data_IF_118979174654
#
_entry.id   IF_118979174654
#
_cell.length_a   1.000
_cell.length_b   1.000
_cell.length_c   1.000
_cell.angle_alpha   90.00
_cell.angle_beta   90.00
_cell.angle_gamma   90.00
#
_symmetry.space_group_name_H-M   'P 1'
#
loop_
_entity.id
_entity.type
_entity.pdbx_description
1 polymer ?
#
# COMPACT_ATOMS: atom_id res chain seq x y z
N UNK A 1 80.27 -6.31 -3.88
CA UNK A 1 79.84 -5.49 -3.20
C UNK A 1 78.31 -5.09 -3.37
N UNK A 2 77.25 -6.62 -3.24
CA UNK A 2 75.82 -6.08 -3.28
C UNK A 2 75.18 -5.55 -2.09
N UNK A 3 75.39 -4.66 -1.68
CA UNK A 3 74.36 -4.12 -0.70
C UNK A 3 73.94 -2.84 -0.51
N UNK A 4 73.76 -2.22 -1.91
CA UNK A 4 73.09 -0.92 -2.39
C UNK A 4 71.79 -1.37 -3.34
N UNK A 5 71.89 -1.94 -4.31
CA UNK A 5 70.28 -2.49 -4.81
C UNK A 5 69.07 -2.74 -4.71
N UNK A 6 69.60 -3.76 -2.87
CA UNK A 6 68.49 -4.03 -2.13
C UNK A 6 67.84 -2.86 -1.02
N UNK A 7 68.35 -1.79 -0.60
CA UNK A 7 67.81 -1.17 0.31
C UNK A 7 66.33 0.06 -0.41
N UNK A 8 67.09 0.54 -1.61
CA UNK A 8 65.78 1.16 -2.23
C UNK A 8 64.31 1.12 -2.63
N UNK A 9 64.60 -1.03 -3.15
CA UNK A 9 63.63 -1.48 -3.66
C UNK A 9 62.55 -1.93 -2.30
N UNK A 10 63.22 -2.21 -0.98
CA UNK A 10 62.55 -2.47 0.50
C UNK A 10 61.98 -0.48 0.74
N UNK A 11 62.68 0.21 0.30
CA UNK A 11 61.63 1.47 1.29
C UNK A 11 60.53 1.77 0.02
N UNK A 12 60.92 1.57 -0.68
CA UNK A 12 59.59 1.55 -1.79
C UNK A 12 58.42 0.40 -1.34
N UNK A 13 58.65 -0.53 -1.61
CA UNK A 13 57.75 -1.37 -0.80
C UNK A 13 57.05 -1.74 0.90
N UNK A 14 57.77 -1.11 1.50
CA UNK A 14 57.77 -0.20 2.88
C UNK A 14 56.66 1.20 2.77
N UNK A 15 56.75 1.87 1.52
CA UNK A 15 55.86 2.84 1.35
C UNK A 15 54.39 2.26 0.39
N UNK A 16 54.67 1.46 -0.10
CA UNK A 16 53.09 0.77 -1.13
C UNK A 16 52.63 -0.24 0.42
N UNK A 17 53.33 -0.83 1.21
CA UNK A 17 52.46 -0.95 2.52
C UNK A 17 51.73 -0.15 3.52
N UNK A 18 52.38 1.03 3.73
CA UNK A 18 52.16 2.44 4.30
C UNK A 18 51.11 2.80 3.84
N UNK A 19 50.94 2.67 2.46
CA UNK A 19 49.57 3.02 1.81
C UNK A 19 48.04 2.61 1.73
N UNK A 20 48.57 1.05 2.68
CA UNK A 20 46.88 0.06 2.79
C UNK A 20 46.71 -0.61 3.74
N UNK A 21 47.20 -0.05 4.76
CA UNK A 21 46.90 0.00 5.97
C UNK A 21 46.43 1.37 7.24
N UNK A 22 45.97 2.21 6.61
CA UNK A 22 45.69 3.64 7.02
C UNK A 22 44.12 2.93 7.78
N UNK A 23 44.37 3.10 8.45
CA UNK A 23 42.93 3.56 9.56
C UNK A 23 43.38 4.56 11.17
N UNK A 24 44.13 5.20 10.25
CA UNK A 24 44.09 6.76 10.72
C UNK A 24 43.08 7.83 11.00
N UNK A 25 41.99 7.22 11.83
CA UNK A 25 40.98 7.98 12.22
C UNK A 25 40.16 7.25 13.20
N UNK A 26 40.08 7.15 14.44
CA UNK A 26 39.17 8.61 15.20
C UNK A 26 39.56 7.98 16.72
N UNK A 27 40.24 9.33 17.70
CA UNK A 27 40.10 9.67 19.03
C UNK A 27 41.05 10.87 19.24
N UNK A 28 39.64 12.12 18.90
CA UNK A 28 40.02 13.88 19.51
C UNK A 28 40.28 13.81 20.86
N UNK A 29 39.65 13.48 21.42
CA UNK A 29 39.55 14.00 22.89
C UNK A 29 40.43 13.33 24.02
N UNK A 30 40.58 14.61 24.83
CA UNK A 30 41.78 14.28 25.80
C UNK A 30 40.78 13.25 27.17
N UNK A 31 39.71 13.43 27.19
CA UNK A 31 39.19 12.02 27.91
C UNK A 31 39.63 10.51 27.32
N UNK A 32 39.55 10.15 26.32
CA UNK A 32 40.36 9.22 25.24
C UNK A 32 41.43 8.90 25.86
N UNK A 33 42.25 9.47 25.96
CA UNK A 33 44.26 9.08 26.24
C UNK A 33 44.10 9.22 27.86
N UNK A 34 42.87 9.74 28.78
CA UNK A 34 43.11 9.69 30.20
C UNK A 34 42.66 7.78 30.67
N UNK A 35 41.55 7.36 29.80
CA UNK A 35 41.45 6.59 29.72
C UNK A 35 41.47 5.46 29.25
N UNK A 36 42.54 5.44 28.07
CA UNK A 36 43.46 4.36 28.27
C UNK A 36 44.41 4.14 29.17
N UNK A 37 44.68 5.58 29.54
CA UNK A 37 45.98 5.21 30.67
C UNK A 37 45.44 5.15 32.70
N UNK A 38 43.98 5.13 32.50
CA UNK A 38 43.43 4.37 33.83
C UNK A 38 43.33 2.98 33.25
N UNK A 39 43.09 2.27 32.18
CA UNK A 39 42.66 0.94 32.19
C UNK A 39 44.41 0.38 31.70
N UNK A 40 44.85 1.30 30.76
CA UNK A 40 46.34 0.52 31.73
C UNK A 40 47.03 0.49 32.54
N UNK A 41 46.61 1.12 34.00
CA UNK A 41 47.47 1.11 35.30
C UNK A 41 45.80 0.02 36.34
N UNK A 42 44.89 -0.24 35.61
CA UNK A 42 44.02 -1.22 36.68
C UNK A 42 44.10 -2.79 35.58
N UNK A 43 44.99 -3.07 34.86
CA UNK A 43 45.50 -4.79 34.82
C UNK A 43 44.09 -5.09 33.58
N UNK A 44 43.58 -4.63 32.92
CA UNK A 44 42.84 -5.03 31.62
C UNK A 44 43.37 -4.94 30.74
N UNK A 45 42.70 -6.20 29.87
CA UNK A 45 43.36 -6.48 28.22
C UNK A 45 42.93 -5.56 27.35
N UNK A 46 44.01 -6.00 26.53
CA UNK A 46 44.32 -4.34 24.89
C UNK A 46 42.74 -4.70 24.14
N UNK A 47 43.41 -3.64 23.36
CA UNK A 47 42.30 -3.56 22.63
C UNK A 47 42.24 -5.64 21.22
N UNK A 48 43.27 -6.24 21.04
CA UNK A 48 42.71 -7.01 20.48
C UNK A 48 42.36 -8.18 21.27
N UNK A 49 42.74 -8.60 22.28
CA UNK A 49 42.22 -9.23 23.72
C UNK A 49 40.75 -8.88 23.86
N UNK A 50 40.58 -8.07 23.40
CA UNK A 50 39.07 -7.60 23.43
C UNK A 50 37.93 -7.93 22.19
N UNK A 51 38.62 -7.92 21.25
CA UNK A 51 38.23 -8.61 19.76
C UNK A 51 38.37 -9.85 19.84
N UNK A 52 39.50 -10.57 20.22
CA UNK A 52 39.37 -11.92 20.69
C UNK A 52 38.44 -12.59 21.70
N UNK A 53 38.08 -11.95 22.56
CA UNK A 53 36.80 -12.02 23.42
C UNK A 53 35.36 -11.90 22.88
N UNK A 54 35.23 -10.84 22.02
CA UNK A 54 33.68 -10.71 21.07
C UNK A 54 33.95 -11.75 20.07
N UNK A 55 35.09 -12.05 19.38
CA UNK A 55 34.74 -13.40 18.38
C UNK A 55 34.89 -14.45 19.42
N UNK A 56 35.08 -14.95 20.56
CA UNK A 56 34.76 -16.03 20.97
C UNK A 56 32.98 -15.86 22.01
N UNK A 57 33.02 -14.64 21.97
CA UNK A 57 31.36 -14.12 22.78
C UNK A 57 30.54 -14.60 21.83
N UNK A 58 31.15 -14.62 20.28
CA UNK A 58 29.75 -14.62 18.97
C UNK A 58 29.96 -15.86 18.78
N UNK A 59 30.82 -16.97 18.55
CA UNK A 59 31.14 -17.96 18.33
C UNK A 59 30.18 -18.96 19.65
N UNK A 60 30.22 -18.59 20.72
CA UNK A 60 29.97 -19.23 21.88
C UNK A 60 28.19 -19.35 21.71
N UNK A 61 27.80 -18.59 20.85
CA UNK A 61 26.26 -18.74 20.55
C UNK A 61 25.59 -19.72 20.46
N UNK A 62 26.24 -20.61 20.61
CA UNK A 62 25.16 -22.48 20.29
C UNK A 62 24.60 -22.77 21.45
N UNK A 63 22.94 -23.01 21.31
CA UNK A 63 22.23 -23.40 22.20
C UNK A 63 21.67 -21.82 22.68
N UNK A 64 22.32 -21.15 22.34
CA UNK A 64 21.45 -19.81 22.86
C UNK A 64 20.23 -19.24 22.28
N UNK A 65 19.05 -18.76 22.74
CA UNK A 65 18.18 -18.38 22.32
C UNK A 65 18.39 -17.46 21.50
N UNK A 66 19.40 -16.31 21.64
CA UNK A 66 19.32 -14.88 21.53
C UNK A 66 20.50 -14.63 20.30
N UNK A 67 20.80 -16.04 19.63
CA UNK A 67 21.96 -15.82 18.93
C UNK A 67 21.35 -16.93 17.54
N UNK A 68 21.54 -16.48 16.65
CA UNK A 68 21.37 -17.07 15.19
C UNK A 68 22.50 -17.70 14.60
N UNK A 69 22.62 -18.68 14.11
CA UNK A 69 23.91 -18.86 12.71
C UNK A 69 23.58 -19.51 11.42
N UNK A 70 24.51 -18.21 10.47
CA UNK A 70 23.61 -19.07 9.04
C UNK A 70 25.04 -19.45 8.75
N UNK A 71 25.26 -20.82 7.67
CA UNK A 71 26.02 -21.03 7.09
C UNK A 71 26.22 -20.74 5.54
N UNK A 72 27.25 -19.87 5.26
CA UNK A 72 27.15 -18.94 4.30
C UNK A 72 28.19 -19.79 3.58
N UNK A 73 28.22 -20.90 3.49
CA UNK A 73 29.27 -22.23 2.07
C UNK A 73 30.91 -21.75 2.39
N UNK A 74 31.29 -22.57 1.43
CA UNK A 74 33.06 -22.21 1.81
C UNK A 74 33.50 -22.11 2.86
N UNK A 75 32.87 -22.66 4.33
CA UNK A 75 33.09 -22.90 5.58
C UNK A 75 32.87 -22.07 6.26
N UNK A 76 32.67 -20.83 5.95
CA UNK A 76 32.00 -19.59 6.45
C UNK A 76 30.88 -19.78 7.73
N UNK A 77 30.49 -19.46 8.59
CA UNK A 77 29.30 -18.68 9.84
C UNK A 77 29.08 -17.21 9.85
N UNK A 78 28.23 -17.35 9.69
CA UNK A 78 27.37 -15.62 10.15
C UNK A 78 26.72 -16.09 11.45
N UNK A 79 27.20 -15.58 12.13
CA UNK A 79 26.64 -15.35 13.89
C UNK A 79 26.35 -13.85 14.20
N UNK A 80 24.84 -13.95 14.17
CA UNK A 80 24.10 -12.91 14.62
C UNK A 80 23.43 -13.21 16.01
N UNK A 81 23.59 -11.84 17.01
CA UNK A 81 23.34 -11.88 18.60
C UNK A 81 22.75 -11.05 18.98
N UNK A 82 21.56 -10.98 19.87
CA UNK A 82 20.98 -9.51 20.48
C UNK A 82 21.55 -9.33 21.61
N UNK A 83 22.49 -8.18 22.11
CA UNK A 83 23.37 -7.56 23.14
C UNK A 83 22.73 -6.17 23.35
N UNK A 84 22.10 -6.38 24.72
CA UNK A 84 21.37 -5.11 24.96
C UNK A 84 20.49 -4.20 24.00
N UNK A 85 20.03 -5.00 22.93
CA UNK A 85 18.59 -4.76 22.62
C UNK A 85 19.07 -4.70 21.10
N UNK A 86 20.40 -4.87 20.82
CA UNK A 86 21.04 -4.21 19.57
C UNK A 86 21.03 -5.44 19.00
N UNK A 87 21.26 -5.46 17.80
CA UNK A 87 21.59 -6.64 16.91
C UNK A 87 22.86 -6.49 16.65
N UNK A 88 24.34 -7.79 17.18
CA UNK A 88 25.62 -7.88 16.81
C UNK A 88 26.08 -8.90 15.78
N UNK A 89 26.71 -8.92 14.67
CA UNK A 89 26.97 -9.65 13.81
C UNK A 89 28.18 -9.43 13.23
N UNK A 90 29.00 -10.96 12.79
CA UNK A 90 30.38 -11.24 12.46
C UNK A 90 29.98 -12.51 11.84
N UNK A 91 31.25 -12.92 10.65
CA UNK A 91 31.22 -13.97 9.82
C UNK A 91 32.89 -14.54 10.61
N UNK A 92 32.43 -15.63 11.46
CA UNK A 92 33.11 -16.74 11.98
C UNK A 92 33.52 -17.74 10.93
N UNK A 93 35.07 -18.36 10.66
CA UNK A 93 35.33 -19.82 10.25
C UNK A 93 36.07 -20.51 11.68
N UNK A 94 35.52 -21.44 11.63
CA UNK A 94 35.64 -22.43 12.48
C UNK A 94 36.38 -24.08 12.14
N UNK A 95 37.54 -24.79 13.17
CA UNK A 95 37.77 -25.92 12.52
C UNK A 95 36.75 -27.13 13.23
N UNK A 96 37.33 -27.91 12.71
CA UNK A 96 36.01 -29.59 13.37
C UNK A 96 35.93 -29.59 14.79
N UNK A 97 36.70 -28.88 15.62
CA UNK A 97 36.72 -29.14 17.30
C UNK A 97 35.95 -27.37 17.25
N UNK A 98 35.11 -27.20 16.62
CA UNK A 98 34.55 -25.62 17.11
C UNK A 98 34.93 -24.33 17.11
N UNK A 99 36.29 -24.41 17.22
CA UNK A 99 36.91 -23.58 17.51
C UNK A 99 36.98 -22.56 16.41
N UNK A 100 37.45 -21.34 16.96
CA UNK A 100 37.27 -20.11 15.64
C UNK A 100 38.58 -19.79 15.29
N UNK A 101 38.93 -20.19 14.00
CA UNK A 101 40.44 -20.17 13.22
C UNK A 101 40.68 -18.74 12.61
N UNK A 102 39.27 -17.57 11.96
CA UNK A 102 39.55 -16.93 11.56
C UNK A 102 37.73 -16.24 11.75
N UNK A 103 37.95 -14.43 11.43
CA UNK A 103 37.04 -13.84 11.98
C UNK A 103 36.71 -12.17 11.10
N UNK A 104 35.40 -12.38 10.49
CA UNK A 104 35.47 -10.93 9.45
C UNK A 104 34.61 -9.95 9.23
N UNK A 105 34.47 -8.84 9.26
CA UNK A 105 33.26 -8.22 9.22
C UNK A 105 32.13 -8.62 8.18
N UNK A 106 31.05 -8.94 8.27
CA UNK A 106 30.17 -9.54 7.48
C UNK A 106 30.06 -8.22 6.25
N UNK A 107 30.19 -9.09 5.17
CA UNK A 107 29.94 -9.36 3.51
C UNK A 107 28.70 -8.84 3.20
N UNK A 108 28.36 -8.24 2.24
CA UNK A 108 26.69 -8.21 1.52
C UNK A 108 26.34 -9.48 1.79
N UNK A 109 25.19 -10.08 1.40
CA UNK A 109 24.05 -11.45 1.87
C UNK A 109 25.02 -12.25 0.67
N UNK A 110 25.24 -13.01 1.10
CA UNK A 110 25.52 -14.53 0.25
C UNK A 110 24.33 -15.07 -0.94
N UNK A 111 24.65 -15.64 -1.83
CA UNK A 111 23.87 -16.74 -2.63
C UNK A 111 22.71 -17.84 -1.08
N UNK A 112 21.63 -18.09 -1.73
CA UNK A 112 20.95 -18.69 -0.43
C UNK A 112 21.57 -20.27 -0.73
N UNK A 113 21.48 -21.10 0.31
CA UNK A 113 22.35 -22.52 0.04
C UNK A 113 21.21 -23.49 -0.34
N UNK A 114 20.91 -24.43 -1.42
CA UNK A 114 20.56 -24.98 -1.76
C UNK A 114 20.09 -26.35 -0.84
N UNK A 115 18.39 -26.35 -0.55
CA UNK A 115 17.77 -27.13 0.79
C UNK A 115 17.61 -26.67 1.92
N UNK A 116 18.18 -25.43 2.02
CA UNK A 116 17.83 -24.85 3.45
C UNK A 116 17.26 -23.52 3.31
N UNK A 117 16.05 -23.40 2.17
CA UNK A 117 15.27 -22.74 1.79
C UNK A 117 14.44 -21.53 2.83
N UNK A 118 14.26 -22.75 3.89
CA UNK A 118 13.32 -22.53 5.22
C UNK A 118 14.10 -22.30 6.39
N UNK A 119 15.16 -21.99 6.71
CA UNK A 119 16.49 -21.69 7.28
C UNK A 119 16.56 -20.46 6.73
N UNK A 120 16.98 -20.36 5.51
CA UNK A 120 17.30 -19.12 4.88
C UNK A 120 16.45 -17.84 4.79
N UNK A 121 15.06 -18.11 4.89
CA UNK A 121 13.82 -17.80 4.91
C UNK A 121 13.87 -17.09 6.52
N UNK A 122 13.35 -17.84 7.12
CA UNK A 122 13.57 -17.22 8.77
C UNK A 122 15.00 -16.85 9.07
N UNK A 123 15.59 -16.99 8.91
CA UNK A 123 17.05 -15.99 9.23
C UNK A 123 17.14 -14.81 8.42
N UNK A 124 16.42 -14.50 6.73
CA UNK A 124 16.29 -13.10 6.44
C UNK A 124 14.69 -12.57 7.28
N UNK A 125 14.08 -13.21 7.23
CA UNK A 125 12.83 -12.56 8.20
C UNK A 125 13.44 -12.22 9.55
N UNK A 126 14.24 -12.54 10.36
CA UNK A 126 14.48 -12.16 11.69
C UNK A 126 15.72 -11.12 11.03
N UNK A 127 16.38 -11.10 10.38
CA UNK A 127 17.18 -9.71 10.05
C UNK A 127 16.55 -8.74 9.44
N UNK A 128 15.22 -9.11 8.63
CA UNK A 128 14.08 -7.97 8.43
C UNK A 128 13.50 -7.14 9.76
N UNK A 129 12.83 -8.39 10.55
CA UNK A 129 12.38 -7.94 12.02
C UNK A 129 13.33 -6.66 12.70
N UNK A 130 14.93 -7.19 13.01
CA UNK A 130 15.49 -6.92 13.76
C UNK A 130 16.45 -4.89 13.48
N UNK A 131 16.42 -5.25 11.96
CA UNK A 131 17.39 -4.40 11.26
C UNK A 131 16.15 -3.69 10.09
N UNK A 132 15.09 -4.11 9.78
CA UNK A 132 14.56 -3.59 8.48
C UNK A 132 13.82 -2.29 8.36
N UNK A 133 13.58 -2.25 9.45
CA UNK A 133 13.36 -0.35 10.03
C UNK A 133 14.26 0.36 9.30
N UNK A 134 15.99 0.27 9.75
CA UNK A 134 16.64 0.84 9.60
C UNK A 134 17.71 0.73 8.20
N UNK A 135 17.61 -0.49 7.48
CA UNK A 135 17.98 -0.98 6.72
C UNK A 135 17.51 -0.88 5.20
N UNK A 136 15.99 -1.06 5.12
CA UNK A 136 14.53 -0.66 4.40
C UNK A 136 14.83 0.62 4.07
N UNK A 137 14.80 1.44 2.82
CA UNK A 137 14.46 2.40 2.13
C UNK A 137 12.77 2.79 2.40
N UNK A 138 12.51 4.02 3.04
CA UNK A 138 11.25 4.23 3.07
C UNK A 138 10.56 4.36 2.04
N UNK A 139 9.12 3.57 1.78
CA UNK A 139 8.37 3.55 0.61
C UNK A 139 7.43 4.70 0.39
N UNK A 140 8.62 5.55 -0.69
CA UNK A 140 7.73 6.84 -0.98
C UNK A 140 6.56 6.67 -1.19
N UNK A 141 5.94 7.58 -0.50
CA UNK A 141 4.33 8.05 -1.28
C UNK A 141 3.92 9.41 -2.15
N UNK A 142 2.77 9.23 -3.03
CA UNK A 142 3.00 10.29 -4.22
C UNK A 142 1.33 9.79 -3.86
N UNK A 143 0.97 11.47 -4.35
CA UNK A 143 -0.12 12.03 -4.66
C UNK A 143 -0.14 12.25 -6.19
N UNK A 144 -0.76 11.39 -6.99
CA UNK A 144 -1.05 11.23 -8.48
C UNK A 144 -2.38 11.88 -8.85
N UNK A 145 -1.96 13.49 -9.85
CA UNK A 145 -3.15 13.74 -10.80
C UNK A 145 -3.09 13.56 -11.77
N UNK A 146 -3.94 12.95 -12.85
CA UNK A 146 -3.98 12.69 -14.10
C UNK A 146 -4.90 13.55 -15.08
N UNK A 147 -4.69 13.67 -16.31
CA UNK A 147 -5.77 13.93 -17.13
C UNK A 147 -6.15 12.80 -18.26
N UNK A 148 -6.80 12.32 -18.57
CA UNK A 148 -7.09 11.09 -18.75
C UNK A 148 -8.19 11.65 -20.31
N UNK A 149 -8.74 12.28 -20.46
CA UNK A 149 -9.61 12.72 -21.62
C UNK A 149 -9.09 13.89 -22.03
N UNK A 150 -8.19 14.71 -22.21
CA UNK A 150 -7.57 15.91 -22.87
C UNK A 150 -8.13 17.06 -22.50
N UNK A 151 -9.07 16.97 -21.12
CA UNK A 151 -8.99 18.06 -20.50
C UNK A 151 -7.56 19.39 -19.91
N UNK A 152 -8.33 20.52 -20.16
CA UNK A 152 -7.50 21.72 -19.49
C UNK A 152 -7.05 21.18 -18.18
N UNK A 153 -7.96 20.74 -17.16
CA UNK A 153 -7.67 20.40 -16.10
C UNK A 153 -7.62 18.61 -15.50
N UNK A 154 -6.56 18.11 -14.81
CA UNK A 154 -6.58 16.50 -14.51
C UNK A 154 -7.79 16.61 -13.51
N UNK A 155 -8.51 15.51 -14.08
CA UNK A 155 -9.67 14.74 -13.50
C UNK A 155 -9.62 13.70 -12.60
N UNK A 156 -8.30 12.79 -12.67
CA UNK A 156 -8.07 11.14 -12.81
C UNK A 156 -6.91 11.06 -11.53
N UNK A 157 -7.51 11.45 -9.62
CA UNK A 157 -6.58 11.29 -8.62
C UNK A 157 -6.33 10.11 -8.43
N UNK A 158 -5.32 9.94 -7.69
CA UNK A 158 -5.02 8.47 -7.27
C UNK A 158 -3.71 8.76 -6.07
N UNK A 159 -3.59 7.97 -5.17
CA UNK A 159 -2.35 7.50 -4.34
C UNK A 159 -1.17 6.20 -4.39
N UNK A 160 0.14 6.93 -4.51
CA UNK A 160 0.71 5.49 -5.05
C UNK A 160 1.74 5.57 -3.62
N UNK A 161 1.96 4.12 -3.36
CA UNK A 161 3.30 4.02 -2.73
C UNK A 161 4.11 3.42 -3.22
N UNK A 162 5.37 3.63 -3.55
CA UNK A 162 6.38 3.36 -4.25
C UNK A 162 7.06 4.18 -5.15
N UNK A 163 7.64 4.45 -6.64
CA UNK A 163 7.93 4.65 -7.43
C UNK A 163 6.96 4.29 -8.68
N UNK A 164 6.13 5.48 -8.96
CA UNK A 164 5.40 5.30 -10.16
C UNK A 164 6.20 5.45 -11.80
N UNK A 165 6.88 6.40 -11.30
CA UNK A 165 7.68 6.45 -12.59
C UNK A 165 8.54 5.29 -13.09
N UNK A 166 9.00 4.46 -12.56
CA UNK A 166 9.50 2.99 -12.95
C UNK A 166 8.87 2.03 -13.13
N UNK A 167 7.31 2.25 -13.79
CA UNK A 167 6.30 1.15 -14.31
C UNK A 167 5.65 0.64 -13.60
N UNK A 168 5.19 -0.71 -14.34
CA UNK A 168 4.69 -1.65 -13.77
C UNK A 168 5.18 -2.29 -12.86
N UNK A 169 6.99 -2.76 -13.12
CA UNK A 169 8.01 -3.37 -12.64
C UNK A 169 8.17 -2.73 -11.33
N UNK A 170 7.68 -1.52 -10.70
CA UNK A 170 8.47 -1.10 -9.57
C UNK A 170 8.04 -1.48 -8.27
N UNK A 171 7.04 -2.36 -8.25
CA UNK A 171 6.26 -2.59 -7.24
C UNK A 171 5.57 -1.67 -6.40
N UNK A 172 5.36 -0.70 -7.53
CA UNK A 172 4.05 0.58 -6.73
C UNK A 172 2.85 0.13 -6.42
N UNK A 173 1.92 0.53 -5.31
CA UNK A 173 1.08 -0.16 -5.20
C UNK A 173 -0.19 1.46 -5.33
N UNK A 174 -0.78 1.18 -6.15
CA UNK A 174 -2.11 2.25 -6.40
C UNK A 174 -3.25 2.29 -5.13
N UNK A 175 -3.48 3.08 -4.23
CA UNK A 175 -4.81 3.38 -3.79
C UNK A 175 -5.45 4.04 -4.27
N UNK A 176 -6.67 3.56 -4.81
CA UNK A 176 -7.61 5.25 -4.95
C UNK A 176 -9.50 4.39 -4.80
N UNK A 177 -10.46 5.74 -3.92
CA UNK A 177 -11.54 5.80 -3.91
C UNK A 177 -12.53 5.86 -4.87
N UNK A 178 -13.56 4.90 -5.26
CA UNK A 178 -14.11 5.44 -6.53
C UNK A 178 -15.52 5.31 -6.69
N UNK A 179 -16.43 5.39 -8.00
CA UNK A 179 -17.58 4.66 -7.51
C UNK A 179 -17.86 3.54 -7.55
N UNK A 180 -18.33 2.78 -6.81
CA UNK A 180 -18.47 1.18 -6.50
C UNK A 180 -19.73 0.89 -7.34
N UNK A 181 -20.10 0.11 -8.34
CA UNK A 181 -21.65 0.15 -9.17
C UNK A 181 -22.37 -1.01 -8.42
N UNK A 182 -22.22 -1.83 -7.98
CA UNK A 182 -22.24 -2.93 -7.36
C UNK A 182 -23.18 -2.47 -6.04
N UNK A 183 -23.08 -1.05 -5.90
CA UNK A 183 -23.67 -0.59 -4.07
C UNK A 183 -24.30 0.83 -4.64
N UNK A 184 -25.34 1.22 -4.24
CA UNK A 184 -26.25 2.15 -4.08
C UNK A 184 -27.45 2.08 -4.44
N UNK A 185 -28.52 3.31 -4.75
CA UNK A 185 -29.41 2.92 -4.82
C UNK A 185 -30.04 2.68 -6.64
N UNK A 186 -31.18 1.86 -6.53
CA UNK A 186 -32.05 2.72 -8.19
C UNK A 186 -32.92 3.30 -8.07
N UNK A 187 -33.41 4.18 -8.89
CA UNK A 187 -34.48 5.31 -9.12
C UNK A 187 -34.62 5.04 -10.09
N UNK A 188 -35.93 4.04 -10.72
CA UNK A 188 -36.35 3.89 -11.87
C UNK A 188 -37.91 5.67 -12.15
N UNK A 189 -36.58 6.82 -12.10
CA UNK A 189 -37.71 7.94 -12.64
C UNK A 189 -37.55 7.86 -14.28
N UNK A 190 -38.52 8.98 -14.57
CA UNK A 190 -38.57 8.93 -16.00
C UNK A 190 -37.43 8.92 -16.70
N UNK A 191 -36.54 9.83 -16.61
CA UNK A 191 -34.93 10.13 -16.82
C UNK A 191 -34.33 9.06 -16.83
N UNK A 192 -33.98 8.18 -16.54
CA UNK A 192 -33.36 6.73 -16.33
C UNK A 192 -34.35 5.28 -17.14
N UNK A 193 -35.43 5.79 -16.76
CA UNK A 193 -36.53 4.74 -17.82
C UNK A 193 -35.90 5.46 -18.97
N UNK A 194 -36.50 6.52 -19.75
CA UNK A 194 -35.93 7.12 -21.14
C UNK A 194 -34.51 6.05 -21.61
N UNK A 195 -33.73 6.15 -20.68
CA UNK A 195 -32.30 6.18 -20.82
C UNK A 195 -32.27 4.55 -21.18
N UNK A 196 -32.87 3.88 -20.17
CA UNK A 196 -32.72 2.27 -20.39
C UNK A 196 -33.69 1.72 -21.72
N UNK A 197 -35.00 1.51 -21.28
CA UNK A 197 -36.05 1.24 -22.24
C UNK A 197 -36.16 1.97 -24.03
N UNK A 198 -35.54 3.60 -24.23
CA UNK A 198 -36.09 4.48 -25.04
C UNK A 198 -37.42 5.10 -24.64
N UNK A 199 -37.36 6.35 -25.75
CA UNK A 199 -38.92 6.92 -25.38
C UNK A 199 -40.08 5.73 -26.30
N UNK A 200 -41.54 5.90 -26.27
CA UNK A 200 -42.35 5.38 -26.51
C UNK A 200 -42.11 5.72 -28.25
N UNK A 201 -42.04 4.82 -28.96
CA UNK A 201 -42.07 5.10 -30.53
C UNK A 201 -40.65 5.39 -31.17
N UNK A 202 -39.82 5.79 -30.23
CA UNK A 202 -38.03 6.26 -31.15
C UNK A 202 -37.51 5.02 -32.04
N UNK A 203 -37.17 5.49 -33.24
CA UNK A 203 -36.75 5.01 -33.86
C UNK A 203 -35.02 4.47 -33.41
N UNK A 204 -34.74 4.34 -31.96
CA UNK A 204 -33.45 4.68 -32.10
C UNK A 204 -33.42 3.02 -30.83
N UNK A 205 -31.73 2.72 -31.65
CA UNK A 205 -31.20 1.49 -31.51
C UNK A 205 -31.18 1.49 -29.61
N UNK A 206 -32.31 0.77 -29.30
CA UNK A 206 -32.45 0.05 -27.56
C UNK A 206 -30.87 -0.51 -27.26
N UNK A 207 -30.62 0.24 -26.17
CA UNK A 207 -29.54 -0.10 -25.29
C UNK A 207 -29.49 -1.93 -24.99
N UNK A 208 -30.96 -2.11 -24.88
CA UNK A 208 -30.97 -2.98 -23.56
C UNK A 208 -32.31 -4.18 -24.33
N UNK A 209 -31.86 -5.33 -24.91
CA UNK A 209 -32.74 -6.63 -25.06
C UNK A 209 -34.52 -6.25 -25.15
N UNK A 210 -35.17 -6.53 -25.44
CA UNK A 210 -36.94 -6.54 -25.27
C UNK A 210 -37.22 -7.24 -24.02
N UNK A 211 -36.70 -8.28 -23.88
CA UNK A 211 -36.99 -8.65 -22.50
C UNK A 211 -36.68 -8.12 -21.24
N UNK A 212 -35.44 -7.71 -21.35
CA UNK A 212 -35.05 -6.65 -19.98
C UNK A 212 -35.81 -5.27 -20.37
N UNK A 213 -36.04 -4.67 -21.55
CA UNK A 213 -36.91 -3.67 -21.18
C UNK A 213 -38.32 -3.70 -20.98
N UNK A 214 -38.90 -4.61 -21.20
CA UNK A 214 -40.21 -4.50 -20.54
C UNK A 214 -40.45 -5.04 -18.79
N UNK A 215 -39.52 -5.98 -18.34
CA UNK A 215 -39.14 -6.45 -17.11
C UNK A 215 -38.74 -5.10 -16.41
N UNK A 216 -37.73 -4.13 -16.43
CA UNK A 216 -37.89 -2.65 -16.19
C UNK A 216 -39.02 -1.79 -15.96
N UNK A 217 -39.98 -2.09 -17.27
CA UNK A 217 -40.93 -1.06 -17.41
C UNK A 217 -41.96 -1.42 -16.41
N UNK A 218 -42.36 -2.70 -16.20
CA UNK A 218 -42.96 -2.95 -15.08
C UNK A 218 -42.87 -2.72 -13.59
N UNK A 219 -41.58 -2.46 -13.48
CA UNK A 219 -40.93 -1.87 -12.58
C UNK A 219 -41.10 -0.08 -12.01
N UNK A 220 -41.55 0.58 -13.40
CA UNK A 220 -41.40 2.28 -13.31
C UNK A 220 -42.32 2.42 -12.45
N UNK A 221 -41.37 3.75 -11.88
CA UNK A 221 -41.97 4.48 -10.92
C UNK A 221 -41.52 4.24 -9.79
N UNK A 222 -40.62 2.69 -9.33
CA UNK A 222 -40.41 2.13 -8.28
C UNK A 222 -38.90 2.97 -7.78
N UNK A 223 -38.44 2.71 -6.48
CA UNK A 223 -37.64 3.31 -5.90
C UNK A 223 -36.63 1.75 -4.94
N UNK A 224 -35.86 1.72 -5.15
CA UNK A 224 -35.05 0.52 -4.32
C UNK A 224 -33.68 1.27 -3.58
N UNK A 225 -33.68 0.96 -2.41
CA UNK A 225 -32.44 1.74 -1.25
C UNK A 225 -31.42 1.22 -1.90
N UNK A 226 -31.06 -0.29 -2.50
CA UNK A 226 -29.82 -1.23 -2.65
C UNK A 226 -30.10 -1.60 -4.07
N UNK A 227 -28.85 -2.08 -4.69
CA UNK A 227 -28.59 -2.94 -6.01
C UNK A 227 -29.36 -4.25 -5.98
N UNK A 228 -29.06 -4.79 -4.75
CA UNK A 228 -29.78 -6.28 -4.66
C UNK A 228 -31.58 -6.58 -4.24
N UNK A 229 -32.17 -5.07 -3.77
CA UNK A 229 -33.50 -4.97 -3.76
C UNK A 229 -33.54 -5.06 -5.05
N UNK A 230 -33.32 -4.10 -5.90
CA UNK A 230 -33.34 -4.02 -7.58
C UNK A 230 -33.49 -5.63 -8.04
N UNK A 231 -32.65 -5.99 -7.89
CA UNK A 231 -32.43 -7.33 -7.92
C UNK A 231 -33.19 -8.49 -7.99
N UNK A 232 -33.74 -8.48 -7.07
CA UNK A 232 -34.97 -9.27 -6.54
C UNK A 232 -36.29 -8.64 -7.16
N UNK A 233 -36.63 -7.28 -7.49
CA UNK A 233 -37.31 -7.13 -7.83
C UNK A 233 -37.28 -7.51 -9.59
N UNK A 234 -36.45 -7.27 -10.29
CA UNK A 234 -36.20 -7.47 -11.43
C UNK A 234 -37.01 -8.92 -11.77
N UNK A 235 -36.04 -9.78 -11.42
CA UNK A 235 -36.14 -11.35 -11.37
C UNK A 235 -37.76 -11.87 -10.78
N UNK A 236 -37.93 -10.79 -10.36
CA UNK A 236 -39.69 -11.42 -10.05
C UNK A 236 -40.49 -10.71 -11.48
N UNK A 237 -40.49 -9.82 -12.19
CA UNK A 237 -40.72 -9.37 -12.71
C UNK A 237 -40.08 -9.83 -14.17
N UNK A 238 -39.58 -10.57 -14.30
CA UNK A 238 -38.66 -10.89 -15.80
C UNK A 238 -39.13 -12.37 -16.26
N UNK A 239 -40.03 -13.19 -14.89
CA UNK A 239 -40.75 -14.47 -14.99
C UNK A 239 -39.31 -15.66 -14.56
N UNK A 240 -40.07 -16.34 -14.60
CA UNK A 240 -39.07 -17.93 -13.94
C UNK A 240 -38.29 -18.79 -15.11
N UNK A 241 -37.08 -18.73 -15.03
CA UNK A 241 -36.43 -19.96 -16.09
C UNK A 241 -35.54 -19.39 -16.72
N UNK A 242 -34.85 -18.18 -16.68
CA UNK A 242 -33.44 -17.60 -17.17
C UNK A 242 -32.22 -18.41 -16.86
N UNK A 243 -31.10 -18.68 -17.32
CA UNK A 243 -30.10 -19.13 -17.28
C UNK A 243 -29.25 -18.01 -16.42
N UNK A 244 -28.55 -18.63 -15.22
CA UNK A 244 -27.77 -17.59 -14.28
C UNK A 244 -26.71 -16.93 -15.07
N UNK A 245 -26.18 -17.60 -16.22
CA UNK A 245 -25.30 -16.58 -16.70
C UNK A 245 -25.81 -15.65 -17.62
N UNK A 246 -27.05 -15.60 -17.74
CA UNK A 246 -27.87 -14.76 -19.03
C UNK A 246 -28.22 -13.94 -17.91
N UNK A 247 -29.09 -14.11 -17.17
CA UNK A 247 -29.44 -13.36 -15.86
C UNK A 247 -28.09 -11.94 -15.39
N UNK A 248 -27.27 -12.38 -15.19
CA UNK A 248 -25.66 -12.32 -14.60
C UNK A 248 -25.05 -10.90 -15.71
N UNK A 249 -25.61 -11.14 -17.08
CA UNK A 249 -24.98 -10.62 -18.00
C UNK A 249 -25.72 -9.33 -18.10
N UNK A 250 -27.54 -9.71 -18.10
CA UNK A 250 -28.51 -8.28 -18.26
C UNK A 250 -28.47 -7.98 -17.07
N UNK A 251 -28.29 -8.46 -15.66
CA UNK A 251 -27.90 -7.16 -14.60
C UNK A 251 -27.05 -6.15 -14.91
N UNK A 252 -25.68 -6.78 -15.17
CA UNK A 252 -24.93 -6.29 -15.31
C UNK A 252 -24.74 -5.23 -16.38
N UNK A 253 -25.26 -5.34 -17.18
CA UNK A 253 -25.62 -4.50 -18.25
C UNK A 253 -26.15 -3.31 -18.11
N UNK A 254 -27.37 -3.60 -17.15
CA UNK A 254 -28.17 -2.56 -16.38
C UNK A 254 -27.32 -1.63 -15.41
N UNK A 255 -26.87 -2.21 -14.66
CA UNK A 255 -25.83 -1.40 -13.74
C UNK A 255 -24.60 -1.10 -14.06
N UNK A 256 -24.46 -0.65 -15.60
CA UNK A 256 -23.35 -0.01 -16.02
C UNK A 256 -24.12 1.22 -16.68
N UNK A 257 -25.18 1.18 -17.06
CA UNK A 257 -26.39 1.87 -17.75
C UNK A 257 -26.75 2.89 -16.29
N UNK A 258 -26.50 2.37 -14.97
CA UNK A 258 -27.44 3.36 -13.80
C UNK A 258 -26.41 4.85 -13.56
N UNK A 259 -27.13 6.16 -13.22
CA UNK A 259 -26.61 7.52 -13.23
C UNK A 259 -25.13 6.96 -12.22
N UNK A 260 -24.27 7.52 -12.84
CA UNK A 260 -23.12 7.70 -11.83
C UNK A 260 -23.30 8.05 -10.59
N UNK A 261 -24.55 8.82 -10.24
CA UNK A 261 -24.10 9.76 -9.17
C UNK A 261 -25.47 8.77 -7.84
N UNK A 262 -25.73 7.64 -8.24
CA UNK A 262 -25.92 6.40 -7.05
C UNK A 262 -25.13 5.85 -7.10
N UNK A 263 -23.48 5.57 -7.30
CA UNK A 263 -22.76 4.88 -6.87
C UNK A 263 -22.50 5.12 -5.82
N UNK A 264 -22.33 4.28 -4.66
CA UNK A 264 -21.08 4.35 -3.41
C UNK A 264 -20.15 4.49 -3.70
N UNK A 265 -19.31 5.52 -2.92
CA UNK A 265 -17.89 5.81 -3.18
C UNK A 265 -16.62 4.78 -1.94
N UNK A 266 -16.23 3.93 -2.62
CA UNK A 266 -15.59 2.61 -2.25
C UNK A 266 -14.10 2.06 -2.51
N UNK A 267 -12.96 2.10 -1.80
CA UNK A 267 -11.84 1.53 -1.81
C UNK A 267 -11.88 1.00 -3.33
N UNK A 268 -10.96 0.94 -4.57
CA UNK A 268 -11.01 0.47 -5.73
C UNK A 268 -10.19 -0.74 -5.06
N UNK A 269 -11.30 -2.13 -5.67
CA UNK A 269 -10.79 -3.60 -5.65
C UNK A 269 -9.80 -3.79 -6.94
N UNK A 270 -8.99 -4.60 -6.72
CA UNK A 270 -8.14 -5.57 -8.11
C UNK A 270 -9.43 -5.75 -9.00
N UNK A 271 -9.61 -5.42 -10.10
CA UNK A 271 -10.90 -5.82 -11.35
C UNK A 271 -12.15 -4.69 -10.68
N UNK A 272 -11.83 -4.22 -11.97
CA UNK A 272 -12.80 -3.15 -12.24
C UNK A 272 -13.85 -4.30 -13.75
N UNK A 273 -15.10 -4.73 -13.06
CA UNK A 273 -15.39 -5.61 -13.93
C UNK A 273 -16.32 -4.86 -15.44
N UNK A 274 -16.09 -3.56 -15.36
CA UNK A 274 -16.35 -2.64 -16.34
C UNK A 274 -15.15 -2.73 -17.40
N UNK A 275 -14.08 -3.48 -17.81
CA UNK A 275 -13.11 -4.10 -18.67
C UNK A 275 -12.44 -4.88 -18.47
N UNK A 276 -12.32 -5.65 -19.84
CA UNK A 276 -11.46 -6.76 -20.24
C UNK A 276 -9.73 -6.61 -19.72
N UNK A 277 -9.62 -5.18 -19.90
CA UNK A 277 -8.30 -4.80 -19.64
C UNK A 277 -7.61 -5.28 -18.63
N UNK A 278 -6.25 -4.96 -18.14
CA UNK A 278 -5.76 -4.93 -16.80
C UNK A 278 -6.10 -4.18 -15.99
N UNK A 279 -6.73 -4.29 -14.74
CA UNK A 279 -7.43 -4.03 -13.39
C UNK A 279 -6.96 -2.23 -13.69
N UNK A 280 -8.11 -1.59 -13.35
CA UNK A 280 -7.70 0.17 -13.24
C UNK A 280 -6.20 0.75 -12.71
N UNK A 281 -5.81 -0.02 -11.80
CA UNK A 281 -4.49 0.24 -10.67
C UNK A 281 -3.50 0.20 -11.52
N UNK A 282 -3.22 -1.30 -12.18
CA UNK A 282 -2.59 -1.64 -13.43
C UNK A 282 -2.40 -0.75 -14.40
N UNK A 283 -2.75 -0.44 -14.92
CA UNK A 283 -3.80 0.65 -16.04
C UNK A 283 -2.89 2.15 -15.59
N UNK A 284 -3.41 2.77 -14.37
CA UNK A 284 -2.24 3.71 -14.50
C UNK A 284 -1.51 3.83 -13.89
N UNK A 285 -0.73 2.54 -13.64
CA UNK A 285 0.87 2.54 -13.24
C UNK A 285 1.80 2.01 -14.42
N UNK A 286 0.84 1.65 -15.54
CA UNK A 286 1.28 1.57 -17.20
C UNK A 286 1.53 2.95 -17.77
N UNK A 287 0.47 4.08 -17.20
CA UNK A 287 0.56 5.22 -17.85
C UNK A 287 1.80 6.08 -17.16
N UNK A 288 3.00 5.42 -16.65
CA UNK A 288 4.33 5.71 -16.72
C UNK A 288 5.25 5.28 -16.96
N UNK A 289 5.39 4.12 -17.49
CA UNK A 289 6.25 3.32 -18.50
C UNK A 289 6.79 4.43 -19.37
N UNK A 290 5.67 4.66 -20.37
CA UNK A 290 6.07 5.71 -20.97
C UNK A 290 5.92 7.40 -20.92
N UNK A 291 7.07 8.09 -20.24
CA UNK A 291 6.54 9.06 -19.67
C UNK A 291 6.48 9.89 -21.11
N UNK A 292 5.99 11.02 -21.71
CA UNK A 292 5.80 11.92 -22.94
C UNK A 292 6.45 12.99 -22.26
N UNK A 293 7.34 13.22 -23.15
CA UNK A 293 8.42 14.30 -23.13
C UNK A 293 7.97 15.63 -23.01
N UNK A 294 6.57 16.07 -22.65
CA UNK A 294 5.48 17.23 -22.54
C UNK A 294 4.56 17.34 -20.95
N UNK A 295 5.67 16.61 -20.22
CA UNK A 295 5.08 16.02 -19.02
C UNK A 295 3.80 16.91 -18.22
N UNK A 296 4.90 18.22 -17.72
CA UNK A 296 4.38 19.36 -17.43
C UNK A 296 2.65 20.17 -17.56
N UNK A 297 1.98 19.32 -18.37
CA UNK A 297 0.98 19.32 -18.65
C UNK A 297 -0.78 18.30 -18.63
N UNK A 298 0.07 17.32 -18.33
CA UNK A 298 -1.20 16.09 -18.10
C UNK A 298 -0.97 15.39 -16.93
N UNK A 299 0.51 15.01 -16.01
CA UNK A 299 -0.08 14.40 -15.09
C UNK A 299 0.97 15.11 -14.12
N UNK A 300 0.45 15.11 -12.79
CA UNK A 300 1.16 15.88 -11.61
C UNK A 300 1.55 14.73 -10.67
N UNK A 301 2.51 14.73 -9.59
CA UNK A 301 3.02 13.76 -9.43
C UNK A 301 3.86 14.33 -8.02
N UNK A 302 3.11 14.67 -6.64
CA UNK A 302 3.61 14.93 -6.07
C UNK A 302 4.09 13.89 -4.52
N UNK A 303 4.75 14.16 -4.31
CA UNK A 303 5.42 13.36 -2.98
C UNK A 303 4.92 14.26 -2.00
N UNK A 304 4.58 13.12 -0.84
CA UNK A 304 4.01 13.43 0.46
C UNK A 304 5.51 12.92 0.99
N UNK A 305 6.32 14.12 1.89
CA UNK A 305 7.38 14.03 3.19
C UNK A 305 6.47 13.13 4.52
N UNK A 306 5.10 13.42 4.79
CA UNK A 306 4.03 13.04 6.01
C UNK A 306 3.79 11.86 6.37
N UNK A 307 4.31 11.15 5.70
CA UNK A 307 3.67 9.85 5.80
C UNK A 307 4.15 8.05 4.54
N UNK A 308 4.06 7.39 5.42
CA UNK A 308 4.82 6.12 4.60
C UNK A 308 3.50 5.52 4.11
N UNK A 309 4.18 4.20 3.74
CA UNK A 309 3.23 3.04 3.00
C UNK A 309 2.21 2.33 3.42
N UNK A 310 2.74 2.33 5.20
CA UNK A 310 2.28 1.62 6.00
C UNK A 310 1.09 2.53 6.73
N UNK A 311 1.20 3.60 6.33
CA UNK A 311 -0.61 4.72 7.09
C UNK A 311 -1.07 4.57 6.02
N UNK A 312 -0.71 4.38 5.01
CA UNK A 312 -1.57 4.39 3.61
C UNK A 312 -2.72 2.82 3.58
N UNK A 313 -1.80 1.90 4.00
CA UNK A 313 -2.19 0.81 4.17
C UNK A 313 -3.11 0.42 5.13
N UNK A 314 -3.31 1.33 6.29
CA UNK A 314 -3.79 1.82 7.35
C UNK A 314 -4.75 1.83 7.35
N UNK A 315 -4.77 3.64 6.45
CA UNK A 315 -5.89 4.25 6.05
C UNK A 315 -7.05 3.62 5.29
N UNK A 316 -6.61 2.47 4.16
CA UNK A 316 -7.14 1.74 2.98
C UNK A 316 -7.75 0.56 3.93
N UNK A 317 -7.15 -0.04 4.76
CA UNK A 317 -7.89 -0.93 5.62
C UNK A 317 -8.91 -0.67 6.63
N UNK A 318 -9.00 0.52 7.24
CA UNK A 318 -10.30 1.45 7.71
C UNK A 318 -11.27 1.90 6.95
N UNK A 319 -10.97 2.20 5.62
CA UNK A 319 -12.07 2.75 4.99
C UNK A 319 -12.63 0.79 4.27
N UNK A 320 -12.34 -0.17 3.87
CA UNK A 320 -12.50 -1.35 3.64
C UNK A 320 -13.30 -1.81 4.86
N UNK A 321 -13.30 -1.47 6.03
CA UNK A 321 -13.70 -2.07 7.51
C UNK A 321 -14.95 -1.44 6.95
N UNK A 322 -15.16 -0.19 7.10
CA UNK A 322 -16.59 0.54 7.36
C UNK A 322 -17.28 0.04 5.55
N UNK A 323 -16.80 -0.11 4.81
CA UNK A 323 -17.93 -0.77 3.63
C UNK A 323 -18.24 -1.96 4.41
N UNK A 324 -17.37 -2.68 4.80
CA UNK A 324 -17.54 -4.47 5.01
C UNK A 324 -18.78 -3.96 6.59
N UNK A 325 -18.70 -3.56 7.24
CA UNK A 325 -19.65 -3.20 8.33
C UNK A 325 -21.16 -2.71 8.20
N UNK A 326 -21.13 -1.89 6.66
CA UNK A 326 -22.20 -1.11 5.83
C UNK A 326 -22.50 -2.07 5.41
N UNK A 327 -22.11 -3.19 4.67
CA UNK A 327 -22.51 -4.26 4.00
C UNK A 327 -23.41 -5.15 4.72
N UNK A 328 -22.62 -5.82 5.70
CA UNK A 328 -22.91 -5.84 7.39
C UNK A 328 -24.50 -6.19 7.56
N UNK A 329 -24.61 -4.61 8.21
CA UNK A 329 -25.98 -4.02 8.57
C UNK A 329 -27.07 -4.18 7.24
N UNK A 330 -26.97 -3.84 6.05
CA UNK A 330 -27.69 -3.62 5.17
C UNK A 330 -27.72 -5.38 4.59
N UNK A 331 -26.78 -5.98 4.88
CA UNK A 331 -27.35 -7.86 4.37
C UNK A 331 -26.55 -7.74 2.74
N UNK A 332 -25.80 -7.70 2.49
CA UNK A 332 -24.99 -7.32 1.39
C UNK A 332 -23.67 -7.79 1.30
N UNK A 333 -23.27 -8.49 0.60
CA UNK A 333 -22.07 -9.39 0.34
C UNK A 333 -20.80 -8.95 -0.49
N UNK A 334 -21.49 -7.23 -1.76
CA UNK A 334 -21.18 -6.22 -2.56
C UNK A 334 -21.09 -6.92 -3.60
N UNK A 335 -21.85 -7.93 -3.88
CA UNK A 335 -21.63 -8.78 -5.68
C UNK A 335 -22.92 -7.99 -6.39
N UNK A 336 -23.66 -6.77 -5.57
CA UNK A 336 -25.03 -6.28 -6.13
C UNK A 336 -26.24 -7.20 -6.10
N UNK A 337 -26.14 -8.60 -5.72
CA UNK A 337 -26.66 -9.71 -6.27
C UNK A 337 -27.23 -10.53 -4.34
N UNK A 338 -28.74 -10.31 -4.12
CA UNK A 338 -28.65 -11.27 -3.15
C UNK A 338 -28.57 -12.25 -2.16
N UNK A 339 -27.99 -12.37 -1.18
CA UNK A 339 -27.21 -13.36 -1.13
C UNK A 339 -28.41 -13.90 0.27
N UNK A 340 -28.54 -16.01 0.35
CA UNK A 340 -29.50 -16.36 1.96
C UNK A 340 -28.63 -15.80 2.38
N UNK A 341 -26.97 -16.11 2.57
CA UNK A 341 -26.14 -15.83 4.04
C UNK A 341 -25.91 -14.71 4.50
N UNK A 342 -26.50 -13.72 3.70
CA UNK A 342 -26.64 -12.16 4.21
C UNK A 342 -27.55 -12.00 4.36
N UNK A 343 -27.83 -11.72 5.83
CA UNK A 343 -29.17 -10.94 6.35
C UNK A 343 -28.95 -9.72 6.85
N UNK A 344 -29.76 -9.09 6.25
CA UNK A 344 -29.06 -7.37 6.93
C UNK A 344 -29.68 -7.12 8.67
N UNK A 345 -28.22 -7.06 9.21
CA UNK A 345 -28.38 -6.87 10.39
C UNK A 345 -28.42 -5.45 11.08
N UNK A 346 -29.36 -4.92 11.60
CA UNK A 346 -29.92 -3.69 11.73
C UNK A 346 -31.29 -3.05 11.62
N UNK A 347 -31.74 -2.70 12.95
CA UNK A 347 -33.13 -1.99 12.47
C UNK A 347 -33.58 -1.20 11.01
N UNK A 348 -34.98 -0.85 10.66
CA UNK A 348 -34.81 0.11 9.44
C UNK A 348 -34.39 1.37 9.87
N UNK A 349 -33.96 1.86 11.17
CA UNK A 349 -33.42 3.24 11.57
C UNK A 349 -31.94 3.35 10.78
N UNK A 350 -31.33 2.49 11.65
CA UNK A 350 -29.76 2.22 11.61
C UNK A 350 -29.45 2.06 9.89
N UNK A 351 -30.07 0.95 9.09
CA UNK A 351 -30.13 0.65 7.63
C UNK A 351 -30.29 2.18 6.69
N UNK A 352 -31.25 2.81 7.37
CA UNK A 352 -31.51 4.64 7.06
C UNK A 352 -30.61 5.42 6.79
N UNK A 353 -29.98 5.62 7.94
CA UNK A 353 -29.04 6.39 8.53
C UNK A 353 -27.07 6.02 7.61
N UNK A 354 -26.95 4.79 7.42
CA UNK A 354 -25.95 4.24 6.81
C UNK A 354 -26.34 4.69 5.16
N UNK A 355 -27.75 4.30 4.52
CA UNK A 355 -27.54 4.63 2.97
C UNK A 355 -27.74 6.14 2.96
N UNK A 356 -27.87 7.10 3.77
CA UNK A 356 -28.21 8.75 3.78
C UNK A 356 -26.85 8.90 3.87
N UNK A 357 -25.97 8.67 5.26
CA UNK A 357 -23.82 9.35 5.15
C UNK A 357 -23.63 8.60 4.48
N UNK A 358 -23.60 7.63 3.79
CA UNK A 358 -23.00 7.43 3.03
C UNK A 358 -22.50 7.92 1.82
N UNK A 359 -21.08 8.35 1.61
CA UNK A 359 -20.79 8.76 0.33
C UNK A 359 -21.00 9.16 -0.82
N UNK A 360 -21.61 9.02 -2.02
CA UNK A 360 -22.13 9.16 -3.35
C UNK A 360 -20.66 9.54 -4.19
N UNK A 361 -20.66 8.82 -5.47
CA UNK A 361 -20.11 9.72 -6.38
C UNK A 361 -20.56 11.19 -6.77
N UNK A 362 -20.29 12.00 -6.56
CA UNK A 362 -20.79 13.39 -7.53
C UNK A 362 -20.15 14.04 -8.07
N UNK A 363 -20.99 14.55 -9.09
CA UNK A 363 -20.18 15.59 -10.04
C UNK A 363 -19.55 17.00 -9.36
N UNK A 364 -18.51 17.98 -9.05
CA UNK A 364 -18.18 18.73 -8.17
C UNK A 364 -19.01 19.55 -9.08
N UNK A 365 -19.01 20.91 -8.00
CA UNK A 365 -19.57 22.06 -8.56
C UNK A 365 -19.02 23.21 -9.60
N UNK A 366 -19.30 24.07 -9.86
CA UNK A 366 -19.74 24.70 -10.39
C UNK A 366 -20.43 23.96 -12.07
N UNK A 367 -21.49 23.36 -12.07
CA UNK A 367 -22.44 22.92 -12.48
C UNK A 367 -22.04 22.83 -14.17
N UNK A 368 -22.73 21.07 -15.36
CA UNK A 368 -22.35 21.39 -16.52
C UNK A 368 -21.60 20.70 -17.22
N UNK A 369 -20.82 20.39 -16.74
CA UNK A 369 -19.39 19.24 -17.44
C UNK A 369 -19.32 18.27 -16.93
N UNK A 370 -18.78 17.19 -17.93
CA UNK A 370 -18.31 15.68 -17.70
C UNK A 370 -17.51 15.53 -16.82
N UNK A 371 -17.32 17.07 -16.18
CA UNK A 371 -15.93 16.77 -15.39
C UNK A 371 -16.30 15.56 -14.01
N UNK A 372 -15.42 14.91 -13.68
CA UNK A 372 -15.66 14.13 -12.42
C UNK A 372 -14.12 14.20 -11.26
N UNK A 373 -14.97 15.12 -10.55
CA UNK A 373 -13.84 15.29 -9.09
C UNK A 373 -13.47 13.53 -8.31
N UNK A 374 -14.28 12.82 -8.16
CA UNK A 374 -14.39 11.59 -6.95
C UNK A 374 -13.26 10.94 -7.06
N UNK A 375 -11.86 11.02 -7.61
CA UNK A 375 -11.14 9.86 -8.01
C UNK A 375 -10.11 11.25 -7.31
N UNK A 376 -10.50 12.26 -7.18
CA UNK A 376 -9.08 13.32 -6.69
C UNK A 376 -10.16 13.45 -4.93
N UNK A 377 -11.14 13.67 -4.47
CA UNK A 377 -12.05 13.66 -3.78
C UNK A 377 -11.53 12.30 -2.92
N UNK A 378 -11.96 11.53 -3.25
CA UNK A 378 -11.66 9.78 -2.28
C UNK A 378 -9.80 9.50 -2.22
N UNK A 379 -9.24 9.87 -3.39
CA UNK A 379 -8.08 9.70 -2.92
C UNK A 379 -7.02 10.53 -1.92
N UNK A 380 -7.59 12.20 -1.80
CA UNK A 380 -7.33 13.06 -0.75
C UNK A 380 -8.04 12.76 0.29
N UNK A 381 -9.16 11.86 0.15
CA UNK A 381 -9.50 11.29 2.08
C UNK A 381 -8.78 10.50 2.41
N UNK A 382 -8.48 9.77 1.28
CA UNK A 382 -7.70 8.34 2.06
C UNK A 382 -6.32 8.82 2.52
N UNK A 383 -5.51 9.79 1.73
CA UNK A 383 -4.37 10.35 2.46
C UNK A 383 -4.10 11.14 3.36
N UNK A 384 -5.32 11.88 3.12
CA UNK A 384 -5.71 12.99 5.01
C UNK A 384 -6.11 11.64 5.83
N UNK A 385 -6.54 10.62 5.97
CA UNK A 385 -6.44 9.55 7.06
C UNK A 385 -5.07 8.92 7.18
N UNK A 386 -4.44 8.70 6.08
CA UNK A 386 -3.04 8.29 6.22
C UNK A 386 -2.15 9.50 7.77
N UNK A 387 -2.30 10.89 6.99
CA UNK A 387 -2.06 11.60 7.48
C UNK A 387 -2.39 12.00 8.73
N UNK A 388 -3.71 11.94 9.18
CA UNK A 388 -4.07 12.16 10.76
C UNK A 388 -3.79 10.67 11.46
N UNK A 389 -3.56 9.58 11.23
CA UNK A 389 -3.40 8.32 11.37
C UNK A 389 -1.54 8.54 11.95
N UNK A 390 -0.90 8.84 11.17
CA UNK A 390 0.42 9.13 11.33
C UNK A 390 0.52 11.00 12.51
N UNK A 391 0.03 11.49 12.52
CA UNK A 391 -0.12 12.97 13.20
C UNK A 391 -0.38 12.20 14.36
N UNK A 392 -1.31 11.41 14.57
CA UNK A 392 -1.72 10.90 16.14
C UNK A 392 -0.65 10.06 16.99
N UNK A 393 -0.02 9.04 15.89
CA UNK A 393 0.73 8.05 16.37
C UNK A 393 2.24 8.75 16.99
N UNK A 394 2.57 9.77 16.35
CA UNK A 394 3.49 10.55 16.81
C UNK A 394 3.79 11.84 17.25
N UNK A 395 2.09 11.82 17.77
CA UNK A 395 2.01 13.26 18.49
C UNK A 395 1.84 14.50 18.26
N UNK A 396 1.83 14.36 16.79
CA UNK A 396 1.85 15.93 16.23
C UNK A 396 0.92 16.38 15.67
N UNK A 397 0.54 17.99 15.34
CA UNK A 397 0.05 18.97 15.14
C UNK A 397 -0.87 18.30 14.19
N UNK A 398 -2.18 18.53 14.50
CA UNK A 398 -3.67 18.10 12.97
C UNK A 398 -2.70 19.04 12.03
N UNK A 399 -2.49 18.49 10.70
CA UNK A 399 -2.14 19.55 9.66
C UNK A 399 -3.21 18.52 8.26
N UNK A 400 -4.18 19.81 7.99
CA UNK A 400 -4.83 19.21 6.28
C UNK A 400 -3.80 18.92 5.58
N UNK A 401 -4.23 17.78 4.65
CA UNK A 401 -3.34 17.65 3.16
C UNK A 401 -3.74 18.45 2.42
N UNK A 402 -2.99 19.61 1.71
CA UNK A 402 -3.22 20.19 0.15
C UNK A 402 -2.65 19.23 -0.25
N UNK A 403 -3.56 17.96 -0.88
CA UNK A 403 -3.17 16.90 -1.69
C UNK A 403 -3.12 17.11 -3.55
N UNK A 404 -3.85 18.18 -3.34
CA UNK A 404 -3.34 18.96 -4.92
C UNK A 404 -3.48 20.50 -4.88
N UNK A 405 -2.03 21.19 -5.51
CA UNK A 405 -2.17 22.43 -5.58
C UNK A 405 -3.17 22.93 -6.58
N UNK A 406 -4.22 23.57 -6.76
CA UNK A 406 -4.73 24.53 -7.69
C UNK A 406 -5.35 23.92 -9.18
N UNK A 407 -5.16 22.42 -9.32
CA UNK A 407 -5.06 22.00 -10.47
C UNK A 407 -6.05 20.60 -10.55
N UNK A 408 -6.33 20.24 -9.36
CA UNK A 408 -6.98 19.04 -9.50
C UNK A 408 -8.91 19.37 -8.98
N UNK A 409 -10.12 19.07 -9.72
CA UNK A 409 -10.63 19.14 -9.17
C UNK A 409 -11.50 17.90 -8.38
N UNK A 410 -11.41 18.26 -6.70
CA UNK A 410 -11.96 17.75 -6.01
C UNK A 410 -10.71 17.27 -4.55
N UNK A 411 -9.79 18.13 -5.42
CA UNK A 411 -8.81 17.47 -4.50
C UNK A 411 -8.86 18.42 -2.68
N UNK A 412 -9.11 19.05 -2.61
CA UNK A 412 -9.12 19.75 -1.33
C UNK A 412 -11.09 19.54 -0.62
N UNK A 413 -11.63 18.55 -1.23
CA UNK A 413 -13.26 18.14 -0.64
C UNK A 413 -12.50 16.80 -0.07
N UNK A 414 -13.49 16.18 1.04
CA UNK A 414 -13.34 14.98 2.31
C UNK A 414 -14.40 14.75 2.00
N UNK A 415 -13.87 13.28 1.82
CA UNK A 415 -15.47 12.27 1.81
C UNK A 415 -15.77 12.02 3.76
N UNK A 416 -16.43 12.35 3.88
CA UNK A 416 -16.89 12.03 5.56
C UNK A 416 -17.15 10.59 5.91
N UNK A 417 -16.71 9.81 6.14
CA UNK A 417 -16.49 8.60 6.52
C UNK A 417 -16.76 8.04 7.92
N UNK A 418 -17.78 7.63 8.45
CA UNK A 418 -18.57 7.64 9.85
C UNK A 418 -17.12 6.50 10.03
N UNK A 419 -17.14 6.39 11.59
CA UNK A 419 -15.74 5.83 11.83
C UNK A 419 -16.78 4.88 12.94
N UNK A 420 -16.88 4.00 12.82
CA UNK A 420 -17.72 2.48 13.21
C UNK A 420 -17.44 2.50 14.68
N UNK A 421 -15.86 3.13 14.77
CA UNK A 421 -14.91 2.44 16.42
C UNK A 421 -14.85 3.72 17.17
N UNK A 422 -15.72 5.04 16.80
CA UNK A 422 -15.25 5.98 17.47
C UNK A 422 -16.50 6.22 18.42
N UNK A 423 -18.01 5.72 17.64
CA UNK A 423 -19.07 5.68 18.63
C UNK A 423 -18.78 4.68 19.99
N UNK A 424 -17.91 3.79 20.05
CA UNK A 424 -17.69 3.33 21.71
C UNK A 424 -17.00 3.80 22.72
N UNK A 425 -16.53 5.30 22.35
CA UNK A 425 -15.59 6.05 23.07
C UNK A 425 -16.01 6.77 24.09
N UNK A 426 -17.02 7.19 23.20
CA UNK A 426 -18.24 8.40 23.48
C UNK A 426 -19.30 8.11 24.39
N UNK A 427 -19.44 7.03 24.83
CA UNK A 427 -19.79 6.56 26.08
C UNK A 427 -19.39 6.19 27.30
N UNK A 428 -18.46 6.94 28.00
CA UNK A 428 -18.08 7.20 28.78
C UNK A 428 -17.15 9.11 28.80
N UNK A 429 -18.28 9.41 29.48
CA UNK A 429 -17.97 10.54 30.23
C UNK A 429 -19.58 11.10 31.19
#
# INVERSE_FOLDING_TARGET
>A
MGGRITRDSQRAANLYAEKKRVNWNQATSASGKISHKIQSMLGMRDAESRIQAFVEFMADGKERPDATMLDLDDGWLRVTRVVNGEAALIDVQCDSDGKVVDARHPGRFPFLPEGKEREAFDTALQELRLRGTEMLSAVPVYYVNRNTRGYIIPTHGYVVAGHPDRGRKSGAILYGVGGDPKRGPVILDEKLLISLIGKPNSKINHKLPAPVRTAISALSGSSFSTREEFYESYCRARVDGIDPLELHNEISSIYRLLPLSTMEMWPKKAGDYRVERPPAPERDLRAFENLPKKIGQKVWLKKISEVDSIDLLEAKQQFTLHQLYQDEILGRNGTGVPSSDFKPEGDFRRREHFLVSTPRFQRLPPHATDMVGNCNTGASSLLQQAVDKYTKKNNLPSKKVTAASVFGVGSNHRLAIWNPLSDSSSKKA
#
